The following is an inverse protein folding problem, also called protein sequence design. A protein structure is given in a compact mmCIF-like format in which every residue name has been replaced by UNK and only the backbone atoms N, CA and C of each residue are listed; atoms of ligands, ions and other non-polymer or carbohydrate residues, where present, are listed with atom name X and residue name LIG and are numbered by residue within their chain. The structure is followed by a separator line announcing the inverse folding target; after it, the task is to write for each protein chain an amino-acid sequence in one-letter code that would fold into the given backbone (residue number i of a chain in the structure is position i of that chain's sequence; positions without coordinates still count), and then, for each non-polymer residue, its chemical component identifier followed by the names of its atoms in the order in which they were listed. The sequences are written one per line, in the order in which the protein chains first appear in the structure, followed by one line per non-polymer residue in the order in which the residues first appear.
data_IF_439775235234
#
_entry.id   IF_439775235234
#
_cell.length_a   1.000
_cell.length_b   1.000
_cell.length_c   1.000
_cell.angle_alpha   90.00
_cell.angle_beta   90.00
_cell.angle_gamma   90.00
#
_symmetry.space_group_name_H-M   'P 1'
#
loop_
_entity.id
_entity.type
_entity.pdbx_description
1 polymer ?
#
# COMPACT_ATOMS: atom_id res chain seq x y z
N UNK A 1 34.74 6.73 51.50
CA UNK A 1 33.84 6.64 52.08
C UNK A 1 33.30 5.11 51.39
N UNK A 2 33.66 3.62 51.76
CA UNK A 2 34.06 2.98 52.29
C UNK A 2 33.10 2.37 53.45
N UNK A 3 32.52 1.10 52.96
CA UNK A 3 31.69 0.31 53.40
C UNK A 3 30.55 -0.38 52.38
N UNK A 4 30.18 -1.46 52.35
CA UNK A 4 30.87 -2.99 52.73
C UNK A 4 29.97 -4.43 51.88
N UNK A 5 30.70 -5.16 51.89
CA UNK A 5 30.34 -6.25 51.24
C UNK A 5 29.10 -7.49 52.53
N UNK A 6 28.15 -7.59 51.79
CA UNK A 6 27.64 -8.67 52.44
C UNK A 6 27.20 -10.09 51.89
N UNK A 7 28.32 -10.87 51.67
CA UNK A 7 27.99 -12.31 51.42
C UNK A 7 26.92 -13.63 52.24
N UNK A 8 25.94 -13.72 51.40
CA UNK A 8 25.73 -14.64 52.13
C UNK A 8 25.08 -16.02 51.10
N UNK A 9 25.35 -17.17 51.22
CA UNK A 9 25.33 -18.23 49.93
C UNK A 9 24.24 -19.22 50.29
N UNK A 10 23.70 -20.64 49.12
CA UNK A 10 22.46 -20.98 49.17
C UNK A 10 22.18 -22.17 49.88
N UNK A 11 20.55 -21.80 49.43
CA UNK A 11 20.17 -22.95 49.49
C UNK A 11 19.13 -24.08 48.41
N UNK A 12 19.46 -25.28 47.74
CA UNK A 12 19.02 -25.62 47.19
C UNK A 12 17.17 -26.22 46.74
N UNK A 13 16.58 -26.35 46.05
CA UNK A 13 15.40 -27.03 45.94
C UNK A 13 14.63 -27.25 44.92
N UNK A 14 14.55 -28.12 44.40
CA UNK A 14 13.93 -28.70 43.28
C UNK A 14 13.53 -28.02 41.81
N UNK A 15 13.59 -28.65 40.85
CA UNK A 15 13.40 -28.63 39.63
C UNK A 15 12.13 -29.16 39.51
N UNK A 16 11.46 -27.78 38.66
CA UNK A 16 9.99 -28.71 37.93
C UNK A 16 10.33 -27.90 36.29
N UNK A 17 10.23 -28.67 35.54
CA UNK A 17 10.36 -28.49 34.51
C UNK A 17 8.68 -27.85 33.96
N UNK A 18 8.97 -26.26 33.16
CA UNK A 18 8.05 -26.02 32.72
C UNK A 18 8.39 -26.40 31.05
N UNK A 19 7.26 -26.86 30.34
CA UNK A 19 7.36 -26.96 28.75
C UNK A 19 7.89 -25.40 28.13
N UNK A 20 8.90 -26.09 27.04
CA UNK A 20 9.52 -25.16 26.36
C UNK A 20 8.21 -24.94 24.81
N UNK A 21 7.36 -24.14 25.30
CA UNK A 21 6.39 -23.24 23.97
C UNK A 21 7.25 -23.14 22.91
N UNK A 22 7.62 -23.99 22.14
CA UNK A 22 7.66 -24.16 20.77
C UNK A 22 7.40 -22.29 20.31
N UNK A 23 8.72 -22.03 19.96
CA UNK A 23 9.03 -20.50 18.85
C UNK A 23 8.87 -21.56 17.59
N UNK A 24 7.95 -21.44 16.83
CA UNK A 24 7.07 -21.61 15.84
C UNK A 24 8.42 -20.57 14.51
N UNK A 25 9.57 -21.50 14.18
CA UNK A 25 10.11 -20.94 13.18
C UNK A 25 8.72 -20.27 11.86
N UNK A 26 8.88 -19.32 11.73
CA UNK A 26 8.53 -18.08 10.72
C UNK A 26 9.56 -18.82 9.55
N UNK A 27 9.07 -19.01 8.09
CA UNK A 27 9.62 -19.42 7.55
C UNK A 27 10.29 -18.50 6.80
N UNK A 28 11.70 -18.51 6.89
CA UNK A 28 12.50 -17.26 6.27
C UNK A 28 12.34 -17.00 4.89
N UNK A 29 11.51 -15.32 4.31
CA UNK A 29 12.05 -15.21 2.57
C UNK A 29 10.83 -15.59 1.99
N UNK A 30 9.12 -16.00 2.60
CA UNK A 30 8.33 -15.81 2.03
C UNK A 30 7.61 -14.56 1.97
N UNK A 31 6.74 -14.49 0.68
CA UNK A 31 5.81 -13.31 0.90
C UNK A 31 5.03 -13.07 2.00
N UNK A 32 4.83 -11.64 2.01
CA UNK A 32 3.89 -11.37 3.95
C UNK A 32 2.67 -10.97 3.01
N UNK A 33 1.34 -11.70 3.84
CA UNK A 33 -0.14 -10.75 3.24
C UNK A 33 -0.02 -9.71 4.52
N UNK A 34 -0.63 -9.10 3.65
CA UNK A 34 -1.01 -7.48 4.26
C UNK A 34 -2.86 -7.92 4.58
N UNK A 35 -3.56 -7.56 5.84
CA UNK A 35 -4.99 -7.90 6.33
C UNK A 35 -5.37 -6.34 6.85
N UNK A 36 -6.67 -6.20 6.54
CA UNK A 36 -7.28 -5.02 6.97
C UNK A 36 -8.60 -5.52 7.17
N UNK A 37 -8.91 -5.98 8.75
CA UNK A 37 -10.14 -6.23 9.05
C UNK A 37 -11.14 -5.43 9.89
N UNK A 38 -12.54 -5.41 9.18
CA UNK A 38 -13.71 -4.01 9.80
C UNK A 38 -13.01 -2.58 10.11
N UNK A 39 -11.98 -2.84 9.32
CA UNK A 39 -11.48 -0.93 9.32
C UNK A 39 -12.37 -0.23 9.47
N UNK A 40 -12.78 0.72 10.54
CA UNK A 40 -13.76 2.15 11.10
C UNK A 40 -12.05 3.10 10.92
N UNK A 41 -12.12 3.90 9.99
CA UNK A 41 -11.34 5.06 9.75
C UNK A 41 -11.74 6.34 9.56
N UNK A 42 -11.61 7.36 10.25
CA UNK A 42 -11.82 8.55 10.67
C UNK A 42 -10.62 9.36 10.65
N UNK A 43 -11.03 10.97 10.64
CA UNK A 43 -9.83 12.03 11.10
C UNK A 43 -10.82 12.46 12.43
N UNK A 44 -10.23 13.28 13.52
CA UNK A 44 -10.93 13.83 14.58
C UNK A 44 -11.14 15.20 14.65
N UNK A 45 -11.37 15.72 13.11
CA UNK A 45 -12.01 16.56 12.27
C UNK A 45 -13.27 16.51 12.13
N UNK A 46 -13.55 15.21 11.82
CA UNK A 46 -14.92 14.76 10.91
C UNK A 46 -16.09 14.30 11.99
N UNK A 47 -17.22 14.14 12.08
CA UNK A 47 -18.21 13.69 12.66
C UNK A 47 -18.25 11.85 12.77
N UNK A 48 -18.01 11.60 11.06
CA UNK A 48 -18.53 10.06 10.25
C UNK A 48 -17.11 9.78 9.91
N UNK A 49 -16.87 8.62 9.97
CA UNK A 49 -15.73 7.83 9.09
C UNK A 49 -15.65 8.06 8.00
N UNK A 50 -14.59 7.92 7.86
CA UNK A 50 -13.97 7.98 5.72
C UNK A 50 -14.21 6.52 5.36
N UNK A 51 -13.94 5.45 5.99
CA UNK A 51 -13.88 4.01 6.06
C UNK A 51 -14.65 3.43 6.96
N UNK A 52 -15.80 2.44 7.05
CA UNK A 52 -16.81 2.32 7.58
C UNK A 52 -17.04 0.96 7.86
N UNK A 53 -16.19 -0.18 8.79
CA UNK A 53 -16.12 -1.48 9.09
C UNK A 53 -15.51 -2.02 7.80
N UNK A 54 -14.81 -1.63 6.76
CA UNK A 54 -14.44 -1.83 5.41
C UNK A 54 -13.32 -3.49 5.69
N UNK A 55 -13.36 -4.56 5.31
CA UNK A 55 -11.89 -5.69 4.81
C UNK A 55 -11.53 -5.75 3.76
N UNK A 56 -10.23 -5.30 3.82
CA UNK A 56 -9.14 -6.05 2.44
C UNK A 56 -8.48 -7.19 3.38
N UNK A 57 -8.02 -7.06 2.03
CA UNK A 57 -6.55 -8.71 2.15
C UNK A 57 -5.68 -8.00 0.98
N UNK A 58 -4.46 -8.00 0.70
CA UNK A 58 -3.47 -8.50 -0.33
C UNK A 58 -2.43 -9.49 0.00
N UNK A 59 -2.85 -9.96 -1.21
CA UNK A 59 -2.40 -11.49 -1.29
C UNK A 59 -0.91 -11.32 -1.17
N UNK A 60 -0.30 -12.25 -0.61
CA UNK A 60 0.95 -12.69 -0.53
C UNK A 60 2.19 -12.26 -2.01
N UNK A 61 2.74 -11.64 -2.46
CA UNK A 61 3.30 -11.68 -3.63
C UNK A 61 2.56 -11.13 -5.06
N UNK A 62 1.51 -10.68 -4.55
CA UNK A 62 0.35 -9.55 -6.01
C UNK A 62 0.40 -8.40 -5.68
N UNK A 63 0.24 -7.81 -6.55
CA UNK A 63 -0.43 -6.32 -6.60
C UNK A 63 -1.66 -6.21 -6.49
N UNK A 64 -1.86 -4.96 -5.40
CA UNK A 64 -3.47 -5.40 -5.46
C UNK A 64 -3.88 -3.39 -5.03
N UNK A 65 -4.59 -3.06 -6.76
CA UNK A 65 -4.81 -1.98 -6.86
C UNK A 65 -5.94 -1.00 -5.82
N UNK A 66 -6.18 0.04 -5.64
CA UNK A 66 -6.99 0.82 -5.16
C UNK A 66 -7.47 1.80 -6.01
N UNK A 67 -8.73 1.83 -6.59
CA UNK A 67 -9.21 2.59 -7.34
C UNK A 67 -10.77 3.35 -6.74
N UNK A 68 -11.10 4.50 -7.29
CA UNK A 68 -12.05 4.98 -6.65
C UNK A 68 -11.98 6.25 -7.22
N UNK A 69 -13.41 6.98 -7.16
CA UNK A 69 -13.36 9.05 -7.09
C UNK A 69 -12.39 9.48 -6.32
N UNK A 70 -12.38 11.26 -6.41
CA UNK A 70 -11.71 11.47 -5.23
C UNK A 70 -12.55 11.53 -4.09
N UNK A 71 -12.14 11.35 -2.94
CA UNK A 71 -12.34 11.53 -1.72
C UNK A 71 -13.07 9.98 -1.35
N UNK A 72 -13.22 9.40 -2.23
CA UNK A 72 -13.96 7.91 -1.82
C UNK A 72 -13.06 6.73 -0.56
N UNK A 73 -12.24 7.47 -0.14
CA UNK A 73 -11.70 6.69 1.13
C UNK A 73 -10.14 6.20 0.61
N UNK A 74 -9.90 6.34 -0.38
CA UNK A 74 -8.65 5.08 -0.89
C UNK A 74 -7.37 5.45 0.33
N UNK A 75 -6.73 6.87 -0.12
CA UNK A 75 -5.70 6.92 0.69
C UNK A 75 -5.96 7.01 2.28
N UNK A 76 -7.16 6.52 3.14
CA UNK A 76 -7.13 6.86 4.16
C UNK A 76 -6.84 5.62 4.29
N UNK A 77 -7.47 4.49 3.77
CA UNK A 77 -7.47 2.84 3.75
C UNK A 77 -5.95 2.60 3.97
N UNK A 78 -5.32 3.30 3.09
CA UNK A 78 -3.98 3.01 2.84
C UNK A 78 -3.52 3.32 4.19
N UNK A 79 -3.44 4.59 4.76
CA UNK A 79 -3.02 5.08 5.69
C UNK A 79 -3.27 4.27 7.07
N UNK A 80 -4.46 3.88 7.33
CA UNK A 80 -4.97 2.88 8.32
C UNK A 80 -4.00 1.31 7.78
N UNK A 81 -3.81 1.06 6.63
CA UNK A 81 -3.32 -0.25 6.81
C UNK A 81 -1.64 -0.29 6.93
N UNK A 82 -1.15 1.25 6.83
CA UNK A 82 0.21 1.60 7.07
C UNK A 82 0.57 2.00 8.23
N UNK A 83 -0.09 1.93 9.50
CA UNK A 83 -0.45 2.57 11.09
C UNK A 83 0.01 3.88 10.95
N UNK A 84 -0.30 4.64 9.79
CA UNK A 84 -0.51 5.99 9.83
C UNK A 84 -1.71 6.92 10.71
N UNK A 85 -3.11 6.08 10.09
CA UNK A 85 -3.94 6.35 11.05
C UNK A 85 -4.30 5.28 11.60
N UNK A 86 -4.36 5.43 12.74
CA UNK A 86 -5.28 4.52 13.91
C UNK A 86 -6.48 3.86 13.81
N UNK A 87 -6.91 2.98 13.39
CA UNK A 87 -8.14 2.64 13.38
C UNK A 87 -8.98 2.92 14.50
N UNK A 88 -10.31 3.78 14.38
CA UNK A 88 -11.34 3.72 15.32
C UNK A 88 -11.87 1.99 16.14
N UNK A 89 -11.73 1.27 14.71
CA UNK A 89 -12.77 -0.13 14.84
C UNK A 89 -11.55 -1.05 13.89
N UNK A 90 -11.58 -2.51 14.04
CA UNK A 90 -11.15 -3.19 13.02
C UNK A 90 -9.60 -3.30 13.54
N UNK A 91 -8.78 -4.08 13.10
CA UNK A 91 -7.49 -4.23 12.92
C UNK A 91 -7.01 -4.25 11.71
N UNK A 92 -5.34 -3.98 11.39
CA UNK A 92 -4.45 -4.63 10.86
C UNK A 92 -2.97 -5.21 11.00
N UNK A 93 -3.22 -6.46 10.43
CA UNK A 93 -2.54 -7.94 10.20
C UNK A 93 -1.26 -7.63 9.04
N UNK A 94 -0.04 -7.80 9.65
CA UNK A 94 1.20 -8.41 8.70
C UNK A 94 1.55 -9.39 9.10
N UNK A 95 1.53 -10.77 7.84
CA UNK A 95 1.85 -12.11 8.60
C UNK A 95 1.04 -12.92 9.92
N UNK A 96 -0.37 -12.32 9.88
CA UNK A 96 -1.30 -12.81 11.05
C UNK A 96 -0.98 -11.79 12.14
N UNK A 97 0.03 -10.69 12.61
CA UNK A 97 0.29 -10.14 13.37
C UNK A 97 -0.16 -8.67 13.47
N UNK A 98 -0.68 -8.01 14.51
CA UNK A 98 -1.65 -6.86 15.12
C UNK A 98 -0.16 -5.76 14.74
N UNK A 99 -0.36 -5.07 13.51
CA UNK A 99 0.55 -3.86 13.63
C UNK A 99 1.13 -2.72 14.76
N UNK A 100 -0.16 -3.19 15.49
CA UNK A 100 -0.35 -2.02 16.32
C UNK A 100 0.21 -2.63 17.36
N UNK A 101 0.64 -3.70 17.52
CA UNK A 101 1.77 -4.94 18.69
C UNK A 101 2.72 -4.34 18.03
N UNK A 102 3.27 -4.04 16.99
CA UNK A 102 4.88 -4.15 16.18
C UNK A 102 5.21 -2.34 16.94
N UNK A 103 6.66 -3.10 17.34
CA UNK A 103 7.39 -1.68 17.57
C UNK A 103 7.84 -0.94 16.12
N UNK A 104 7.62 0.20 16.51
CA UNK A 104 7.76 0.91 14.67
C UNK A 104 9.14 0.63 14.05
N UNK A 105 10.39 0.36 14.52
CA UNK A 105 11.24 -0.57 13.42
C UNK A 105 11.23 -1.54 13.08
N UNK A 106 10.59 -2.40 14.28
CA UNK A 106 9.78 -3.71 13.23
C UNK A 106 8.95 -3.97 12.23
N UNK A 107 8.01 -3.18 12.29
CA UNK A 107 7.02 -2.84 11.21
C UNK A 107 7.75 -1.88 10.17
N UNK A 108 8.12 -1.45 10.28
CA UNK A 108 8.72 0.02 9.23
C UNK A 108 10.08 -1.20 8.66
N UNK A 109 10.32 -2.24 9.27
CA UNK A 109 10.97 -3.59 8.19
C UNK A 109 10.44 -4.66 7.68
N UNK A 110 9.18 -4.28 7.91
CA UNK A 110 8.28 -5.07 7.09
C UNK A 110 7.60 -4.47 6.28
N UNK A 111 7.22 -3.10 6.34
CA UNK A 111 6.21 -2.61 5.64
C UNK A 111 7.07 -1.20 5.01
N UNK A 112 6.86 -1.33 3.90
CA UNK A 112 7.39 0.71 2.99
C UNK A 112 6.39 1.37 2.73
N UNK A 113 6.37 2.56 3.36
CA UNK A 113 4.81 3.30 2.38
C UNK A 113 6.00 4.64 2.08
N UNK A 114 5.04 4.70 0.07
CA UNK A 114 5.36 6.01 -0.49
C UNK A 114 4.05 6.78 -0.29
N UNK A 115 3.77 7.87 0.74
CA UNK A 115 2.73 9.04 0.23
C UNK A 115 2.96 10.11 -0.04
N UNK A 116 1.66 10.09 -0.85
CA UNK A 116 1.48 11.37 -1.89
C UNK A 116 2.09 12.38 -1.68
N UNK A 117 2.43 12.82 -0.57
CA UNK A 117 3.37 14.45 0.07
C UNK A 117 4.18 13.91 0.63
N UNK A 118 5.43 13.74 0.22
CA UNK A 118 6.91 13.63 0.13
C UNK A 118 7.61 14.79 0.16
N UNK A 119 8.42 15.02 1.44
CA UNK A 119 9.59 16.40 1.72
C UNK A 119 10.87 15.75 2.01
N UNK A 120 11.62 16.28 1.50
CA UNK A 120 13.00 16.41 2.01
C UNK A 120 13.88 17.73 1.88
N UNK A 121 15.06 18.15 2.70
CA UNK A 121 15.93 19.17 2.19
C UNK A 121 16.61 19.08 0.53
N UNK A 122 16.11 20.18 0.77
CA UNK A 122 16.71 20.43 -1.02
C UNK A 122 18.14 20.06 -1.44
N UNK A 123 18.69 20.06 -0.15
CA UNK A 123 20.35 20.17 -0.68
C UNK A 123 21.10 18.82 -0.40
N UNK A 124 19.81 17.86 -0.02
CA UNK A 124 20.65 16.29 -0.16
C UNK A 124 20.87 15.59 -1.27
N UNK A 125 22.04 14.76 -1.52
CA UNK A 125 21.57 14.11 -2.58
C UNK A 125 20.51 13.01 -2.69
N UNK A 126 20.96 12.50 -4.20
CA UNK A 126 19.82 11.49 -4.06
C UNK A 126 20.15 9.99 -3.27
N UNK A 127 21.18 9.80 -3.49
CA UNK A 127 21.94 8.77 -2.63
C UNK A 127 21.70 9.05 -1.38
N UNK A 128 22.05 10.25 -0.38
CA UNK A 128 21.44 10.20 0.76
C UNK A 128 20.18 10.50 1.07
N UNK A 129 19.39 10.60 0.06
CA UNK A 129 17.73 10.30 0.38
C UNK A 129 17.37 8.75 0.12
N UNK A 130 18.14 7.87 -0.86
CA UNK A 130 17.54 6.72 -0.84
C UNK A 130 18.47 5.77 0.52
N UNK A 131 19.97 6.58 1.52
CA UNK A 131 19.85 5.78 2.35
C UNK A 131 19.23 6.24 3.60
N UNK A 132 18.24 7.24 3.50
CA UNK A 132 17.50 7.28 5.03
C UNK A 132 16.24 6.06 4.60
N UNK A 133 15.95 5.05 3.49
CA UNK A 133 15.31 3.99 3.63
C UNK A 133 15.79 2.93 4.32
N UNK A 134 17.48 2.97 5.00
CA UNK A 134 18.06 2.50 5.73
C UNK A 134 17.85 2.14 7.00
N UNK A 135 17.00 3.43 7.32
CA UNK A 135 17.25 3.53 8.94
C UNK A 135 16.22 2.68 9.85
N UNK A 136 15.33 2.17 9.31
CA UNK A 136 14.93 0.83 10.28
C UNK A 136 15.95 0.01 10.57
N UNK A 137 17.03 -0.51 9.81
CA UNK A 137 17.70 -1.68 9.42
C UNK A 137 18.99 -1.43 10.36
N UNK A 138 19.48 0.17 10.87
CA UNK A 138 20.50 0.89 11.51
C UNK A 138 20.27 1.24 13.33
N UNK A 139 21.00 0.68 13.98
CA UNK A 139 21.44 0.97 15.27
C UNK A 139 21.69 2.50 15.67
N UNK A 140 21.54 2.96 16.31
CA UNK A 140 21.80 4.06 17.14
C UNK A 140 23.26 4.81 16.51
N UNK A 141 24.46 4.39 16.37
CA UNK A 141 25.53 4.54 16.60
C UNK A 141 26.19 3.66 15.32
N UNK A 142 25.14 2.78 14.78
CA UNK A 142 26.00 2.03 13.26
C UNK A 142 26.14 2.87 12.41
N UNK A 143 27.85 2.53 11.71
CA UNK A 143 28.01 3.24 10.49
C UNK A 143 27.35 1.99 9.54
N UNK A 144 26.71 2.54 8.42
CA UNK A 144 26.71 2.72 7.03
C UNK A 144 27.76 1.11 6.99
N UNK A 145 27.06 -0.13 6.79
CA UNK A 145 27.25 -1.51 6.60
C UNK A 145 27.74 -1.79 4.87
N UNK A 146 28.05 -2.47 4.47
CA UNK A 146 28.13 -3.18 3.53
C UNK A 146 26.71 -3.23 2.44
N UNK A 147 25.77 -3.77 3.40
CA UNK A 147 24.75 -4.38 3.19
C UNK A 147 23.59 -3.26 2.94
N UNK A 148 24.14 -2.47 3.32
CA UNK A 148 22.85 -0.78 3.54
C UNK A 148 23.76 -0.75 2.24
N UNK A 149 25.01 -0.55 1.60
CA UNK A 149 25.51 0.62 0.52
C UNK A 149 24.83 -0.92 -0.71
N UNK A 150 24.83 -2.04 -0.50
CA UNK A 150 24.46 -2.83 -1.56
C UNK A 150 22.66 -2.76 -1.66
N UNK A 151 21.48 -2.33 -0.61
CA UNK A 151 20.70 -2.20 -0.26
C UNK A 151 20.61 -0.92 -1.55
N UNK A 152 20.88 0.25 -1.17
CA UNK A 152 20.88 1.80 -1.92
C UNK A 152 21.33 1.54 -3.48
N UNK A 153 22.48 0.63 -3.40
CA UNK A 153 22.51 0.59 -4.74
C UNK A 153 21.66 -0.18 -5.78
N UNK A 154 21.02 -1.51 -5.20
CA UNK A 154 19.92 -2.00 -6.26
C UNK A 154 18.71 -1.50 -5.94
N UNK A 155 18.50 -0.42 -4.90
CA UNK A 155 16.83 0.36 -5.22
C UNK A 155 16.90 1.26 -5.92
N UNK A 156 18.74 2.04 -6.44
CA UNK A 156 18.80 3.22 -7.32
C UNK A 156 18.55 2.51 -8.70
N UNK A 157 19.53 1.73 -8.59
CA UNK A 157 19.21 0.62 -9.90
C UNK A 157 17.90 0.33 -10.76
N UNK A 158 16.82 -0.22 -9.66
CA UNK A 158 15.80 -0.67 -9.78
C UNK A 158 14.68 0.21 -10.12
N UNK A 159 14.98 1.96 -9.66
CA UNK A 159 14.40 2.40 -9.28
C UNK A 159 15.11 3.32 -10.87
N UNK A 160 15.96 3.31 -12.34
CA UNK A 160 16.09 3.48 -13.05
C UNK A 160 16.83 5.10 -13.13
N UNK A 161 17.43 5.66 -11.28
CA UNK A 161 17.75 6.85 -11.31
C UNK A 161 19.47 6.92 -10.73
N UNK A 162 19.83 5.91 -11.23
CA UNK A 162 21.76 6.14 -10.99
C UNK A 162 22.34 7.07 -11.58
N UNK A 163 21.29 7.98 -12.66
CA UNK A 163 22.07 9.33 -13.24
C UNK A 163 21.66 10.22 -12.46
N UNK A 164 21.14 10.24 -11.60
CA UNK A 164 20.49 11.04 -10.55
C UNK A 164 21.12 11.09 -9.40
N UNK A 165 21.94 9.89 -8.80
CA UNK A 165 22.71 9.23 -7.97
C UNK A 165 23.28 10.63 -6.98
N UNK A 166 24.31 11.67 -7.26
CA UNK A 166 25.12 12.60 -7.02
C UNK A 166 24.42 13.78 -7.65
N UNK A 167 23.38 13.88 -7.82
CA UNK A 167 22.33 15.47 -7.49
C UNK A 167 21.56 15.58 -6.57
N UNK A 168 21.58 17.08 -6.10
CA UNK A 168 20.47 17.50 -5.09
C UNK A 168 19.26 17.21 -5.45
N UNK A 169 18.51 16.84 -4.73
CA UNK A 169 17.10 16.72 -4.53
C UNK A 169 16.04 17.60 -5.15
N UNK A 170 16.55 18.83 -4.95
CA UNK A 170 15.97 20.29 -5.19
C UNK A 170 16.50 20.54 -6.63
N UNK A 171 17.23 19.96 -7.07
CA UNK A 171 17.62 20.30 -8.68
C UNK A 171 16.77 19.58 -9.57
N UNK A 172 15.98 18.13 -9.27
CA UNK A 172 15.14 17.58 -9.77
C UNK A 172 14.34 18.00 -10.36
N UNK A 173 13.37 17.34 -11.20
CA UNK A 173 12.15 17.64 -12.30
C UNK A 173 11.26 16.93 -10.94
N UNK A 174 9.60 17.02 -11.39
CA UNK A 174 8.88 16.49 -10.34
C UNK A 174 8.96 15.01 -10.63
N UNK A 175 8.93 14.29 -12.13
CA UNK A 175 9.20 12.91 -11.89
C UNK A 175 10.47 12.37 -11.62
N UNK A 176 11.76 13.07 -11.79
CA UNK A 176 13.33 12.38 -11.08
C UNK A 176 12.62 12.44 -9.37
N UNK A 177 12.39 13.24 -9.10
CA UNK A 177 11.58 13.38 -7.49
C UNK A 177 11.21 12.10 -7.12
N UNK A 178 10.10 11.91 -8.28
CA UNK A 178 9.40 10.40 -7.61
C UNK A 178 10.20 9.26 -7.74
N UNK A 179 10.96 8.83 -8.55
CA UNK A 179 11.66 8.04 -8.76
C UNK A 179 13.07 8.21 -7.73
N UNK A 180 13.39 8.72 -7.31
CA UNK A 180 14.12 9.06 -5.99
C UNK A 180 13.82 8.68 -4.83
N UNK A 181 12.38 8.96 -4.75
CA UNK A 181 11.30 8.50 -3.54
C UNK A 181 11.38 7.36 -3.34
N UNK A 182 10.40 6.81 -4.44
CA UNK A 182 10.38 5.40 -4.85
C UNK A 182 11.40 4.72 -4.46
N UNK A 183 12.92 5.10 -5.02
CA UNK A 183 13.87 4.55 -4.61
C UNK A 183 14.18 4.06 -2.87
N UNK A 184 14.23 5.49 -2.39
CA UNK A 184 14.29 5.56 -1.16
C UNK A 184 13.52 4.44 -0.27
N UNK A 185 12.17 4.28 -0.79
CA UNK A 185 11.33 3.06 0.02
C UNK A 185 11.71 2.07 -0.55
N UNK A 186 12.41 1.40 -1.41
CA UNK A 186 12.53 0.10 -1.91
C UNK A 186 14.29 0.14 -1.12
N UNK A 187 14.75 0.91 -0.93
CA UNK A 187 16.09 0.55 0.09
C UNK A 187 15.61 0.25 1.70
N UNK A 188 14.59 0.23 1.99
CA UNK A 188 13.60 -0.37 2.90
C UNK A 188 14.39 -1.29 2.97
N UNK A 189 14.12 -2.04 1.61
CA UNK A 189 14.04 -3.86 1.35
C UNK A 189 13.07 -4.40 2.91
N UNK A 190 11.68 -4.12 2.20
CA UNK A 190 10.58 -4.37 3.19
C UNK A 190 9.72 -5.74 2.23
N UNK A 191 9.00 -6.43 3.07
CA UNK A 191 8.06 -7.81 2.47
C UNK A 191 6.90 -6.71 1.79
N UNK A 192 6.60 -5.73 2.28
CA UNK A 192 5.05 -5.22 1.63
C UNK A 192 5.31 -3.75 1.31
N UNK A 193 4.87 -3.54 0.14
CA UNK A 193 5.24 -1.53 -0.27
C UNK A 193 3.61 -1.12 -0.39
N UNK A 194 3.63 0.16 0.26
CA UNK A 194 2.12 0.35 -0.20
C UNK A 194 2.77 1.72 -0.43
N UNK A 195 2.21 2.24 -1.81
CA UNK A 195 1.92 3.56 -2.74
C UNK A 195 0.93 4.12 -2.98
N UNK A 196 0.69 5.54 -2.18
CA UNK A 196 -0.42 6.51 -1.99
C UNK A 196 -0.10 7.28 -3.55
N UNK A 197 -0.80 6.89 -4.87
CA UNK A 197 -0.88 7.63 -5.61
C UNK A 197 0.60 7.78 -6.63
N UNK A 198 1.29 7.16 -6.50
CA UNK A 198 2.81 7.09 -7.26
C UNK A 198 2.98 7.76 -8.76
N UNK A 199 1.73 7.74 -9.49
CA UNK A 199 2.04 8.35 -10.81
C UNK A 199 1.43 9.72 -11.16
N UNK A 200 1.39 10.25 -9.69
CA UNK A 200 -0.20 11.36 -9.88
C UNK A 200 1.02 12.64 -10.26
N UNK A 201 0.71 13.65 -11.41
CA UNK A 201 1.11 14.72 -11.78
C UNK A 201 2.40 14.71 -12.17
N UNK A 202 2.90 13.43 -13.01
CA UNK A 202 3.87 12.72 -13.82
C UNK A 202 3.25 13.18 -15.49
N UNK A 203 4.44 13.08 -16.37
CA UNK A 203 4.23 13.28 -17.48
C UNK A 203 3.95 11.64 -17.66
N UNK A 204 3.89 11.46 -19.14
CA UNK A 204 3.34 9.60 -19.24
C UNK A 204 4.60 9.03 -19.35
N UNK A 205 6.24 9.67 -19.89
CA UNK A 205 6.67 8.76 -19.74
C UNK A 205 7.34 8.36 -17.73
N UNK A 206 7.51 9.28 -17.57
CA UNK A 206 7.52 8.80 -15.91
C UNK A 206 7.00 8.26 -14.84
N UNK A 207 5.17 8.34 -15.39
CA UNK A 207 4.20 7.05 -15.32
C UNK A 207 4.69 5.73 -15.57
N UNK A 208 4.91 5.75 -16.89
CA UNK A 208 5.36 4.40 -17.47
C UNK A 208 6.72 3.72 -16.60
N UNK A 209 7.52 4.63 -16.26
CA UNK A 209 8.47 4.35 -15.98
C UNK A 209 8.64 3.68 -14.13
N UNK A 210 7.25 4.22 -13.75
CA UNK A 210 7.00 4.01 -12.03
C UNK A 210 6.17 2.79 -12.75
N UNK A 211 5.50 2.32 -13.39
CA UNK A 211 4.29 1.21 -13.79
C UNK A 211 5.47 0.17 -14.00
N UNK A 212 6.58 0.23 -15.13
CA UNK A 212 7.54 -0.64 -15.10
C UNK A 212 8.05 -1.07 -13.47
N UNK A 213 8.84 -0.40 -12.78
CA UNK A 213 9.64 -0.47 -11.30
C UNK A 213 8.10 -1.47 -10.62
N UNK A 214 7.36 -1.12 -10.35
CA UNK A 214 6.04 -1.87 -10.20
C UNK A 214 6.20 -3.58 -10.70
N UNK A 215 5.97 -3.65 -12.08
CA UNK A 215 6.23 -4.42 -13.03
C UNK A 215 7.06 -5.52 -12.57
N UNK A 216 8.39 -4.89 -12.26
CA UNK A 216 9.63 -5.17 -11.88
C UNK A 216 9.75 -6.34 -11.32
N UNK A 217 9.44 -5.45 -10.02
CA UNK A 217 9.29 -5.97 -8.66
C UNK A 217 7.77 -6.92 -8.44
N UNK A 218 7.15 -7.30 -9.16
CA UNK A 218 6.40 -8.43 -9.20
C UNK A 218 6.69 -10.02 -9.66
N UNK A 219 7.84 -9.47 -10.67
CA UNK A 219 7.89 -10.26 -11.73
C UNK A 219 9.64 -11.04 -10.74
N UNK A 220 10.08 -10.77 -10.25
CA UNK A 220 11.73 -10.63 -9.95
C UNK A 220 11.66 -10.73 -8.66
N UNK A 221 10.52 -10.25 -7.27
CA UNK A 221 10.28 -10.48 -5.68
C UNK A 221 9.57 -10.88 -5.45
N UNK A 222 8.96 -11.69 -4.54
CA UNK A 222 7.97 -11.69 -3.32
C UNK A 222 7.37 -10.73 -2.86
N UNK A 223 7.34 -9.03 -3.15
CA UNK A 223 6.87 -8.29 -2.75
C UNK A 223 5.60 -8.21 -2.64
N UNK A 224 4.58 -8.18 -1.60
CA UNK A 224 3.23 -7.40 -2.04
C UNK A 224 3.10 -5.98 -2.02
N UNK A 225 2.18 -5.72 -3.16
CA UNK A 225 2.30 -4.30 -3.27
C UNK A 225 0.84 -4.20 -2.82
N UNK A 226 0.32 -2.68 -2.64
CA UNK A 226 -0.61 -1.92 -2.25
C UNK A 226 -0.87 -0.50 -3.22
N UNK A 227 -1.25 -0.46 -4.66
CA UNK A 227 -1.22 1.15 -4.63
C UNK A 227 -2.80 1.67 -4.80
N UNK A 228 -2.45 2.82 -4.47
CA UNK A 228 -3.64 3.95 -4.59
C UNK A 228 -3.29 4.53 -6.09
N UNK A 229 -4.94 4.48 -7.45
CA UNK A 229 -4.40 4.91 -8.62
C UNK A 229 -5.43 5.26 -8.80
N UNK A 230 -5.05 6.83 -9.67
CA UNK A 230 -6.67 7.28 -10.18
C UNK A 230 -7.16 6.70 -11.16
N UNK A 231 -6.08 6.55 -12.35
CA UNK A 231 -6.30 5.74 -13.52
C UNK A 231 -6.55 4.15 -13.85
N UNK A 232 -8.09 3.84 -13.90
CA UNK A 232 -8.47 2.38 -13.95
C UNK A 232 -8.06 1.32 -14.79
N UNK A 233 -7.81 2.41 -15.66
CA UNK A 233 -6.99 1.63 -17.17
C UNK A 233 -4.97 0.99 -16.38
N UNK A 234 -4.75 1.67 -15.86
CA UNK A 234 -3.60 1.85 -15.58
C UNK A 234 -3.68 0.80 -14.46
N UNK A 235 -4.45 0.84 -13.61
CA UNK A 235 -4.57 -0.10 -12.20
C UNK A 235 -5.12 -1.80 -13.04
N UNK A 236 -5.68 -1.69 -13.63
CA UNK A 236 -6.31 -2.45 -14.49
C UNK A 236 -4.95 -3.59 -15.84
N UNK A 237 -4.38 -2.73 -16.12
CA UNK A 237 -2.94 -3.44 -16.45
C UNK A 237 -2.02 -3.86 -15.47
N UNK A 238 -1.70 -3.46 -14.12
CA UNK A 238 -0.71 -3.72 -13.24
C UNK A 238 -1.11 -4.56 -12.46
N UNK A 239 -2.63 -4.56 -11.79
CA UNK A 239 -2.46 -5.20 -10.67
C UNK A 239 -3.68 -6.81 -10.91
N UNK A 240 -3.00 -7.60 -10.06
CA UNK A 240 -3.56 -8.91 -10.03
C UNK A 240 -5.03 -8.59 -9.74
N UNK A 241 -5.37 -7.96 -8.48
CA UNK A 241 -6.76 -7.55 -8.36
C UNK A 241 -6.74 -6.17 -7.70
N UNK A 242 -7.93 -6.03 -8.30
CA UNK A 242 -8.94 -4.37 -8.00
C UNK A 242 -9.63 -4.50 -6.92
N UNK A 243 -9.50 -3.35 -6.05
CA UNK A 243 -10.20 -3.34 -5.33
C UNK A 243 -11.23 -1.41 -5.47
N UNK A 244 -12.25 -1.70 -6.22
CA UNK A 244 -13.25 -0.20 -6.51
C UNK A 244 -13.75 0.50 -4.90
N UNK A 245 -13.32 1.88 -4.29
CA UNK A 245 -14.09 2.56 -3.52
C UNK A 245 -14.88 3.49 -3.89
N UNK A 246 -16.21 3.98 -3.08
CA UNK A 246 -17.18 4.93 -3.35
C UNK A 246 -17.74 5.16 -2.14
N UNK A 247 -17.53 6.63 -1.74
CA UNK A 247 -17.99 6.83 -0.48
C UNK A 247 -17.91 5.99 0.86
N UNK A 248 -16.33 5.43 1.10
CA UNK A 248 -16.02 5.08 2.26
C UNK A 248 -16.13 3.29 1.89
N UNK A 249 -16.94 2.96 1.16
CA UNK A 249 -17.11 1.37 1.22
C UNK A 249 -16.94 0.55 -0.21
N UNK A 250 -16.11 -0.33 -0.13
CA UNK A 250 -15.75 -1.26 -0.94
C UNK A 250 -16.99 -1.78 -1.76
N UNK A 251 -17.09 -0.85 -3.12
CA UNK A 251 -17.79 -2.02 -4.23
C UNK A 251 -17.63 -2.96 -5.19
N UNK A 252 -16.41 -3.20 -5.17
CA UNK A 252 -16.34 -4.49 -6.13
C UNK A 252 -14.87 -4.39 -5.73
N UNK A 253 -14.13 -5.95 -5.75
CA UNK A 253 -13.01 -6.66 -5.54
C UNK A 253 -12.93 -7.76 -6.31
N UNK A 254 -11.94 -7.90 -7.13
CA UNK A 254 -11.42 -9.28 -8.00
C UNK A 254 -10.26 -9.11 -8.63
N UNK A 255 -10.14 -9.66 -9.47
CA UNK A 255 -9.25 -9.65 -10.91
C UNK A 255 -9.74 -8.95 -11.62
N UNK A 256 -8.73 -8.07 -12.39
CA UNK A 256 -9.42 -6.74 -13.07
C UNK A 256 -10.31 -6.66 -14.23
N UNK A 257 -10.33 -7.98 -14.61
CA UNK A 257 -11.42 -8.65 -15.91
C UNK A 257 -12.74 -8.81 -14.92
N UNK A 258 -13.10 -8.71 -14.05
CA UNK A 258 -14.14 -9.03 -12.85
C UNK A 258 -14.68 -7.62 -12.52
N UNK A 259 -13.83 -7.06 -12.04
CA UNK A 259 -14.22 -5.78 -11.90
C UNK A 259 -14.45 -4.74 -12.37
N UNK A 260 -13.41 -4.56 -13.89
CA UNK A 260 -13.79 -3.39 -14.79
C UNK A 260 -14.71 -3.95 -15.58
N UNK A 261 -15.68 -3.20 -15.28
CA UNK A 261 -17.20 -3.43 -15.99
C UNK A 261 -17.97 -2.14 -16.22
N UNK A 262 -18.22 -2.32 -17.38
CA UNK A 262 -19.25 -0.95 -17.83
C UNK A 262 -20.43 -0.40 -16.68
N UNK A 263 -21.36 -1.56 -15.66
CA UNK A 263 -21.59 -1.65 -14.35
C UNK A 263 -20.85 -0.83 -13.47
N UNK A 264 -19.86 -1.12 -13.13
CA UNK A 264 -18.80 -0.14 -11.82
C UNK A 264 -18.49 0.89 -12.39
N UNK A 265 -18.15 1.36 -14.17
CA UNK A 265 -17.70 2.34 -14.08
C UNK A 265 -18.71 3.62 -13.93
N UNK A 266 -20.03 3.25 -14.53
CA UNK A 266 -21.68 3.98 -14.39
C UNK A 266 -21.61 4.12 -12.58
N UNK A 267 -21.33 3.41 -11.85
CA UNK A 267 -21.80 3.14 -10.37
C UNK A 267 -20.78 3.85 -9.45
N UNK A 268 -19.71 3.76 -9.84
CA UNK A 268 -18.51 3.98 -9.03
C UNK A 268 -17.78 5.30 -9.33
N UNK A 269 -17.62 5.59 -11.17
CA UNK A 269 -17.23 6.58 -11.74
C UNK A 269 -17.83 7.52 -12.18
N UNK A 270 -19.25 7.14 -12.50
CA UNK A 270 -19.84 8.30 -13.06
C UNK A 270 -20.12 8.69 -14.15
N UNK A 271 -19.32 7.76 -15.24
CA UNK A 271 -18.95 7.35 -16.81
C UNK A 271 -19.83 6.62 -17.18
N UNK A 272 -20.42 6.82 -18.20
CA UNK A 272 -20.84 5.59 -19.54
C UNK A 272 -19.83 5.50 -20.26
N UNK A 273 -19.44 3.81 -20.59
CA UNK A 273 -18.29 3.91 -21.22
C UNK A 273 -17.99 2.21 -21.27
N UNK A 274 -17.56 1.93 -23.05
CA UNK A 274 -17.62 0.81 -23.41
C UNK A 274 -16.03 0.12 -23.15
N UNK A 275 -16.50 -1.11 -22.48
CA UNK A 275 -15.05 -1.85 -22.17
C UNK A 275 -15.06 -3.44 -22.89
N UNK A 276 -13.84 -3.32 -23.58
CA UNK A 276 -13.02 -4.10 -24.12
C UNK A 276 -11.74 -5.26 -23.49
N UNK A 277 -12.60 -6.41 -23.30
CA UNK A 277 -11.14 -7.48 -23.05
C UNK A 277 -10.14 -7.10 -24.15
N UNK A 278 -8.57 -7.37 -23.35
CA UNK A 278 -7.41 -7.65 -23.65
C UNK A 278 -6.44 -8.24 -23.22
N UNK A 279 -5.17 -8.45 -23.95
CA UNK A 279 -4.17 -9.49 -23.43
C UNK A 279 -3.30 -8.64 -22.34
N UNK A 280 -3.95 -7.20 -22.02
CA UNK A 280 -3.51 -6.84 -21.06
C UNK A 280 -4.20 -6.05 -20.37
N UNK A 281 -5.67 -6.41 -20.10
CA UNK A 281 -6.16 -6.65 -19.13
C UNK A 281 -7.68 -5.54 -19.66
N UNK A 282 -8.71 -4.80 -19.08
CA UNK A 282 -10.13 -4.27 -19.97
C UNK A 282 -9.47 -3.28 -20.63
N UNK A 283 -9.65 -2.97 -21.32
CA UNK A 283 -9.06 -1.16 -21.98
C UNK A 283 -11.01 -0.49 -22.42
N UNK A 284 -10.45 0.69 -21.52
CA UNK A 284 -11.73 1.49 -21.32
C UNK A 284 -11.99 2.47 -21.96
N UNK A 285 -13.14 2.54 -23.04
CA UNK A 285 -13.21 4.03 -24.11
C UNK A 285 -14.56 4.74 -23.41
N UNK A 286 -14.08 6.06 -22.75
CA UNK A 286 -14.95 6.87 -21.81
C UNK A 286 -16.17 7.64 -23.32
N UNK A 287 -17.37 7.41 -22.58
CA UNK A 287 -18.58 7.54 -23.32
C UNK A 287 -19.03 9.09 -23.20
N UNK A 288 -19.50 9.26 -22.18
CA UNK A 288 -20.18 10.40 -21.56
C UNK A 288 -20.19 10.48 -20.17
N UNK A 289 -19.97 11.56 -19.48
CA UNK A 289 -20.37 11.43 -17.62
C UNK A 289 -21.72 11.51 -17.37
N UNK A 290 -22.09 10.43 -16.17
CA UNK A 290 -23.36 10.43 -15.51
C UNK A 290 -23.87 11.36 -14.73
N UNK A 291 -25.02 12.34 -14.74
CA UNK A 291 -25.57 13.26 -13.87
C UNK A 291 -26.29 12.45 -13.37
N UNK A 292 -26.61 13.08 -12.35
CA UNK A 292 -27.41 12.52 -10.87
C UNK A 292 -28.86 11.99 -11.39
N UNK A 293 -29.62 13.07 -12.15
CA UNK A 293 -31.09 12.72 -12.43
C UNK A 293 -31.25 11.21 -13.45
N UNK A 294 -30.18 10.60 -13.67
CA UNK A 294 -30.33 9.47 -14.88
C UNK A 294 -30.17 8.47 -13.92
N UNK A 295 -29.50 8.45 -13.09
CA UNK A 295 -29.85 7.12 -11.85
C UNK A 295 -30.93 7.37 -11.01
N UNK A 296 -32.22 8.27 -11.03
CA UNK A 296 -33.30 7.93 -10.57
C UNK A 296 -33.90 7.49 -11.38
N UNK A 297 -33.63 7.80 -12.94
CA UNK A 297 -34.69 7.17 -14.04
C UNK A 297 -34.42 5.54 -14.02
N UNK A 298 -33.08 4.94 -14.30
CA UNK A 298 -32.70 3.44 -14.35
C UNK A 298 -33.04 2.79 -13.28
N UNK A 299 -33.69 3.35 -11.72
CA UNK A 299 -34.11 2.81 -10.65
C UNK A 299 -35.64 2.65 -10.79
N UNK A 300 -36.29 3.33 -10.80
CA UNK A 300 -37.53 3.58 -11.42
C UNK A 300 -37.82 2.77 -12.80
N UNK A 301 -37.45 2.61 -13.79
CA UNK A 301 -37.44 1.31 -14.54
C UNK A 301 -37.17 -0.15 -13.83
N UNK A 302 -36.10 -0.38 -12.81
CA UNK A 302 -35.75 -1.18 -12.91
C UNK A 302 -36.98 -1.63 -11.80
N UNK A 303 -37.88 -1.25 -11.28
CA UNK A 303 -38.61 -1.15 -10.28
C UNK A 303 -40.45 -1.49 -10.62
N UNK A 304 -40.25 -1.02 -12.12
CA UNK A 304 -41.37 -1.17 -12.62
C UNK A 304 -41.27 -2.50 -13.70
N UNK A 305 -40.19 -2.72 -13.93
CA UNK A 305 -40.08 -4.26 -14.78
C UNK A 305 -40.04 -5.53 -13.87
N UNK A 306 -39.57 -5.35 -12.24
CA UNK A 306 -40.12 -6.50 -11.73
C UNK A 306 -41.72 -6.56 -11.03
N UNK A 307 -41.90 -5.44 -11.39
CA UNK A 307 -43.70 -5.62 -10.57
C UNK A 307 -44.60 -5.89 -12.06
N UNK A 308 -43.93 -6.09 -12.92
CA UNK A 308 -44.53 -6.45 -14.36
C UNK A 308 -44.71 -7.79 -14.29
N UNK A 309 -43.85 -8.35 -13.78
CA UNK A 309 -43.50 -9.92 -14.30
C UNK A 309 -44.51 -10.60 -13.08
N UNK A 310 -44.84 -10.50 -11.66
CA UNK A 310 -45.65 -10.67 -10.72
C UNK A 310 -47.23 -10.46 -10.91
N UNK A 311 -47.24 -10.38 -12.45
CA UNK A 311 -48.77 -10.41 -12.49
C UNK A 311 -49.70 -11.29 -13.87
N UNK A 312 -48.90 -12.37 -13.73
CA UNK A 312 -49.71 -13.72 -14.89
C UNK A 312 -49.02 -15.20 -13.99
#
# INVERSE_FOLDING_TARGET
MVFNVGSIRPSNGSEDAVDDASTSDAPEGGASDLAGEGLVLGYPTMEDPVVDGESIVAEPGAVTALVGPNGSGKSTLLKGLAKQLDPDDGSVLVDGRDVHSMGTKELARKLGLLSQESTSPDSITVEDLVYHGRYPHRGFFEHVTEEDQQAVDRAIELAGCEHLRNREVGSLSGGQKQLAWIAMVLAQDTDVLLLDEPTTFLDLHHQLEVMEIIETLRADSDITVVVVLHDIEQAARLADRVVALKDGEIQARGPPEDVVTEELLAEVFRVDAEVVPTDRGPRITPLRPRHEDEDDADAVEAKESTEGEARW
#
